data_IF_259169956455
#
_entry.id   IF_259169956455
#
_cell.length_a   1.000
_cell.length_b   1.000
_cell.length_c   1.000
_cell.angle_alpha   90.00
_cell.angle_beta   90.00
_cell.angle_gamma   90.00
#
_symmetry.space_group_name_H-M   'P 1'
#
loop_
_entity.id
_entity.type
_entity.pdbx_description
1 polymer ?
#
# COMPACT_ATOMS: atom_id res chain seq x y z
N UNK A 1 3.06 -10.36 26.02
CA UNK A 1 3.70 -9.14 25.27
C UNK A 1 3.20 -9.07 24.16
N UNK A 2 3.11 -8.14 24.15
CA UNK A 2 2.81 -7.71 22.04
C UNK A 2 4.60 -7.85 21.45
N UNK A 3 4.56 -8.74 20.73
CA UNK A 3 5.87 -8.68 19.93
C UNK A 3 5.30 -7.47 18.76
N UNK A 4 5.47 -6.19 18.78
CA UNK A 4 5.92 -5.27 18.31
C UNK A 4 7.01 -5.27 16.76
N UNK A 5 6.89 -6.37 16.32
CA UNK A 5 8.02 -6.39 14.91
C UNK A 5 7.78 -4.59 14.41
N UNK A 6 8.91 -4.57 14.03
CA UNK A 6 9.23 -3.20 13.26
C UNK A 6 8.33 -3.01 11.85
N UNK A 7 7.93 -1.78 11.83
CA UNK A 7 7.52 -2.05 10.46
C UNK A 7 8.16 -2.02 9.24
N UNK A 8 7.73 -2.62 8.37
CA UNK A 8 8.56 -3.29 6.84
C UNK A 8 8.71 -1.63 5.85
N UNK A 9 7.48 -0.97 6.37
CA UNK A 9 7.52 0.65 5.29
C UNK A 9 6.71 1.16 6.06
N UNK A 10 7.35 2.95 5.89
CA UNK A 10 6.68 3.66 7.14
C UNK A 10 7.00 5.30 6.25
N UNK A 11 5.92 5.72 5.98
CA UNK A 11 6.36 7.33 5.44
C UNK A 11 5.12 8.10 5.84
N UNK A 12 5.15 9.34 5.85
CA UNK A 12 4.44 10.47 6.38
C UNK A 12 3.51 10.81 5.43
N UNK A 13 2.00 10.48 5.74
CA UNK A 13 1.08 10.88 4.37
C UNK A 13 -0.29 11.41 5.56
N UNK A 14 -1.45 12.28 5.49
CA UNK A 14 -2.45 12.18 5.56
C UNK A 14 -3.20 11.89 4.21
N UNK A 15 -4.44 11.38 5.20
CA UNK A 15 -5.77 11.29 4.34
C UNK A 15 -6.36 12.00 3.50
N UNK A 16 -6.63 11.85 2.31
CA UNK A 16 -7.64 12.76 1.28
C UNK A 16 -9.41 12.24 1.15
N UNK A 17 -9.79 12.54 1.50
CA UNK A 17 -11.43 12.46 1.12
C UNK A 17 -12.06 12.56 0.01
N UNK A 18 -12.81 11.78 -0.70
CA UNK A 18 -13.77 12.55 -2.26
C UNK A 18 -14.94 13.20 -1.63
N UNK A 19 -15.10 14.42 -2.12
CA UNK A 19 -16.41 15.13 -1.86
C UNK A 19 -17.51 14.64 -2.52
N UNK A 20 -18.46 13.54 -1.91
CA UNK A 20 -19.32 12.66 -2.63
C UNK A 20 -19.37 12.18 -4.01
N UNK A 21 -20.03 12.34 -4.46
CA UNK A 21 -19.79 11.45 -5.81
C UNK A 21 -18.72 12.43 -6.74
N UNK A 22 -18.39 13.52 -6.26
CA UNK A 22 -17.64 14.59 -7.25
C UNK A 22 -16.30 13.86 -7.53
N UNK A 23 -15.44 14.11 -8.09
CA UNK A 23 -13.96 13.89 -8.99
C UNK A 23 -13.26 14.65 -7.91
N UNK A 24 -14.01 15.45 -6.91
CA UNK A 24 -12.71 16.28 -5.99
C UNK A 24 -12.90 15.58 -5.11
N UNK A 25 -11.09 15.61 -4.66
CA UNK A 25 -10.55 14.89 -3.55
C UNK A 25 -9.83 16.24 -2.53
N UNK A 26 -10.25 16.19 -1.29
CA UNK A 26 -10.27 16.82 -0.24
C UNK A 26 -9.09 16.81 0.20
N UNK A 27 -7.77 17.12 0.68
CA UNK A 27 -6.92 16.77 2.12
C UNK A 27 -7.03 16.75 3.48
N UNK A 28 -7.23 15.59 4.54
CA UNK A 28 -7.51 16.26 5.27
C UNK A 28 -6.20 16.91 5.88
N UNK A 29 -6.22 17.95 7.11
CA UNK A 29 -5.05 18.80 7.77
C UNK A 29 -4.43 17.75 8.80
N UNK A 30 -4.92 16.34 9.04
CA UNK A 30 -4.17 15.93 10.30
C UNK A 30 -2.86 15.22 9.62
N UNK A 31 -1.83 15.40 10.55
CA UNK A 31 -0.62 14.79 10.42
C UNK A 31 -0.84 13.52 10.50
N UNK A 32 -0.31 12.62 9.28
CA UNK A 32 -0.58 11.15 9.24
C UNK A 32 0.42 10.37 9.30
N UNK A 33 0.60 9.05 9.91
CA UNK A 33 1.71 8.24 9.73
C UNK A 33 1.39 7.10 9.07
N UNK A 34 1.53 6.72 7.58
CA UNK A 34 1.36 5.27 7.23
C UNK A 34 2.50 4.38 7.24
N UNK A 35 2.40 3.05 7.62
CA UNK A 35 3.12 1.95 7.93
C UNK A 35 2.54 1.06 8.00
N UNK A 36 2.96 -0.33 7.40
CA UNK A 36 3.35 -1.41 6.90
C UNK A 36 3.58 -2.47 7.72
N UNK A 37 2.86 -3.33 7.68
CA UNK A 37 3.52 -4.51 8.94
C UNK A 37 2.76 -5.93 8.36
N UNK A 38 3.67 -6.68 8.72
CA UNK A 38 3.40 -8.24 8.39
C UNK A 38 2.65 -8.94 9.75
N UNK A 39 1.25 -9.04 9.96
CA UNK A 39 0.84 -9.77 11.34
C UNK A 39 0.13 -11.05 10.44
N UNK A 40 0.22 -11.73 11.62
CA UNK A 40 -0.42 -13.30 11.31
C UNK A 40 -0.35 -13.73 9.79
N UNK A 41 1.02 -13.63 8.98
CA UNK A 41 0.95 -13.70 7.63
C UNK A 41 0.05 -12.89 6.68
N UNK A 42 -0.33 -11.63 7.02
CA UNK A 42 -1.56 -10.92 6.16
C UNK A 42 -0.32 -9.53 6.84
N UNK A 43 -0.68 -9.32 5.52
CA UNK A 43 -0.03 -7.84 5.34
C UNK A 43 -1.15 -6.60 5.82
N UNK A 44 -0.41 -5.96 6.84
CA UNK A 44 -1.50 -4.53 7.53
C UNK A 44 -0.95 -3.25 6.66
N UNK A 45 -1.87 -3.17 6.94
CA UNK A 45 -1.29 -0.77 6.24
C UNK A 45 -2.19 -0.29 6.85
N UNK A 46 -1.54 0.06 8.31
CA UNK A 46 -2.07 1.04 9.47
C UNK A 46 -1.67 2.88 8.79
N UNK A 47 -2.78 3.26 9.17
CA UNK A 47 -2.85 4.86 9.27
C UNK A 47 -3.11 5.79 10.59
N UNK A 48 -1.81 5.85 11.23
CA UNK A 48 -1.95 6.75 12.42
C UNK A 48 -2.15 8.04 12.32
N UNK A 49 -2.86 8.50 13.17
CA UNK A 49 -2.79 10.14 13.59
C UNK A 49 -1.56 10.78 14.68
N UNK A 50 -1.37 11.57 14.21
CA UNK A 50 0.72 11.49 14.80
C UNK A 50 -0.07 12.79 15.78
N UNK A 51 -0.94 13.48 15.69
CA UNK A 51 -1.56 14.37 16.79
C UNK A 51 -1.71 13.98 18.43
N UNK A 52 -2.53 12.63 18.04
CA UNK A 52 -3.05 12.13 18.91
C UNK A 52 -2.49 10.53 19.18
N UNK A 53 -1.29 10.25 18.36
CA UNK A 53 -0.55 9.12 18.80
C UNK A 53 -1.88 7.72 18.48
N UNK A 54 -2.62 8.08 17.90
CA UNK A 54 -3.88 6.66 17.49
C UNK A 54 -3.53 6.24 16.29
N UNK A 55 -3.90 4.75 16.41
CA UNK A 55 -4.03 4.02 14.62
C UNK A 55 -5.73 4.49 14.94
N UNK A 56 -5.95 5.39 13.39
CA UNK A 56 -7.21 5.46 13.14
C UNK A 56 -7.82 4.19 12.18
N UNK A 57 -6.48 3.68 11.30
CA UNK A 57 -7.46 2.55 9.88
C UNK A 57 -6.24 1.86 10.53
N UNK A 58 -6.50 0.03 10.40
CA UNK A 58 -6.39 -0.72 9.95
C UNK A 58 -7.09 -1.73 8.72
N UNK A 59 -6.00 -1.61 8.07
CA UNK A 59 -6.64 -2.60 6.57
C UNK A 59 -5.68 -3.67 6.21
N UNK A 60 -6.02 -4.93 6.17
CA UNK A 60 -5.53 -6.06 6.00
C UNK A 60 -5.55 -6.29 3.85
N UNK A 61 -4.34 -6.14 3.77
CA UNK A 61 -4.32 -6.23 2.54
C UNK A 61 -3.95 -7.49 1.62
N UNK A 62 -4.91 -8.09 1.51
CA UNK A 62 -4.46 -9.24 0.29
C UNK A 62 -3.67 -9.60 -0.58
N UNK A 63 -2.02 -10.28 -0.94
CA UNK A 63 -1.23 -10.31 -1.73
C UNK A 63 -2.19 -10.18 -3.72
N UNK A 64 -1.65 -9.16 -4.06
CA UNK A 64 -2.22 -8.43 -5.21
C UNK A 64 -3.16 -7.82 -5.29
N UNK A 65 -4.10 -7.88 -3.98
CA UNK A 65 -5.68 -7.20 -4.28
C UNK A 65 -5.41 -5.82 -3.93
N UNK A 66 -4.19 -5.09 -3.66
CA UNK A 66 -4.47 -3.68 -3.51
C UNK A 66 -3.29 -3.52 -4.37
N UNK A 67 -3.26 -1.93 -4.77
CA UNK A 67 -1.77 -1.25 -5.52
C UNK A 67 -2.37 0.14 -5.22
N UNK A 68 -0.89 0.80 -4.93
CA UNK A 68 -0.63 1.96 -4.43
C UNK A 68 0.10 2.71 -5.53
N UNK A 69 -0.63 4.08 -5.94
CA UNK A 69 -0.74 4.29 -7.41
C UNK A 69 -0.40 6.42 -6.97
N UNK A 70 0.22 6.74 -7.50
CA UNK A 70 0.98 8.27 -7.77
C UNK A 70 -0.58 8.74 -8.57
N UNK A 71 -1.35 9.98 -7.79
CA UNK A 71 -2.45 10.70 -8.80
C UNK A 71 -1.73 12.03 -9.47
N UNK A 72 -1.47 11.88 -10.64
CA UNK A 72 -0.63 13.03 -10.82
C UNK A 72 -1.60 14.59 -11.32
N UNK A 73 -3.21 13.61 -11.36
CA UNK A 73 -3.89 14.77 -12.19
C UNK A 73 -4.40 15.24 -10.57
N UNK A 74 -3.86 15.68 -9.62
CA UNK A 74 -3.87 16.57 -8.45
C UNK A 74 -2.61 17.32 -8.53
N UNK A 75 -2.87 18.26 -9.53
CA UNK A 75 -1.80 19.18 -9.56
C UNK A 75 -1.22 20.33 -7.63
N UNK A 76 -2.29 20.26 -6.95
CA UNK A 76 -1.87 21.18 -5.91
C UNK A 76 -1.31 20.32 -5.01
N UNK A 77 -0.59 18.70 -4.96
CA UNK A 77 0.19 18.28 -3.79
C UNK A 77 0.23 16.62 -3.93
N UNK A 78 0.81 16.32 -3.56
CA UNK A 78 1.05 14.45 -3.95
C UNK A 78 0.38 13.14 -3.36
N UNK A 79 -0.41 13.83 -4.42
CA UNK A 79 -1.23 12.51 -3.85
C UNK A 79 -1.12 10.96 -4.35
N UNK A 80 -1.38 10.13 -3.58
CA UNK A 80 -1.55 9.07 -3.91
C UNK A 80 -2.41 7.76 -3.27
N UNK A 81 -3.03 7.50 -4.27
CA UNK A 81 -4.30 6.21 -4.14
C UNK A 81 -4.39 4.43 -3.58
N UNK A 82 -4.62 4.30 -2.72
CA UNK A 82 -4.58 2.73 -2.82
C UNK A 82 -6.02 2.27 -3.50
N UNK A 83 -5.53 1.31 -3.98
CA UNK A 83 -6.97 1.50 -5.04
C UNK A 83 -7.26 -0.44 -4.34
N UNK A 84 -7.95 -0.80 -4.28
CA UNK A 84 -8.63 -2.69 -4.25
C UNK A 84 -8.72 -2.46 -5.28
N UNK A 85 -8.61 -4.29 -6.00
CA UNK A 85 -9.00 -5.03 -7.15
C UNK A 85 -10.05 -5.69 -6.94
N UNK A 86 -10.10 -6.11 -5.64
CA UNK A 86 -11.67 -6.91 -5.38
C UNK A 86 -12.49 -6.05 -4.92
N UNK A 87 -12.73 -4.67 -4.99
CA UNK A 87 -13.79 -4.02 -4.37
C UNK A 87 -13.42 -2.10 -5.55
N UNK A 88 -14.55 -1.48 -5.71
CA UNK A 88 -14.45 -0.13 -6.16
C UNK A 88 -13.73 0.52 -5.35
N UNK A 89 -13.50 0.24 -4.15
CA UNK A 89 -13.14 1.50 -3.00
C UNK A 89 -11.61 1.97 -3.24
N UNK A 90 -10.92 3.22 -3.20
CA UNK A 90 -10.45 4.03 -3.08
C UNK A 90 -10.13 4.77 -2.39
N UNK A 91 -8.70 4.55 -2.02
CA UNK A 91 -8.47 5.81 -0.39
C UNK A 91 -7.66 6.21 -1.14
N UNK A 92 -7.63 7.55 -0.95
CA UNK A 92 -6.12 8.64 -1.14
C UNK A 92 -5.47 8.88 0.62
N UNK A 93 -4.31 9.46 -0.09
CA UNK A 93 -3.51 9.92 0.81
C UNK A 93 -2.82 10.88 0.16
N UNK A 94 -2.28 12.14 0.72
CA UNK A 94 -0.79 13.05 0.62
C UNK A 94 -0.10 12.64 1.17
N UNK A 95 0.84 12.79 0.40
CA UNK A 95 2.83 12.37 0.90
C UNK A 95 2.86 14.00 1.86
N UNK A 96 3.52 13.79 3.04
CA UNK A 96 3.53 15.06 4.29
C UNK A 96 4.78 14.98 4.09
N UNK A 97 6.07 13.70 3.95
CA UNK A 97 7.30 14.08 3.64
C UNK A 97 8.35 15.11 2.53
N UNK A 98 9.13 15.64 3.72
CA UNK A 98 9.35 16.92 2.98
C UNK A 98 10.12 17.01 1.83
N UNK A 99 11.04 15.33 1.49
CA UNK A 99 11.73 15.47 0.77
C UNK A 99 11.15 14.42 -0.40
N UNK A 100 10.76 15.01 -1.76
CA UNK A 100 10.41 13.98 -2.83
C UNK A 100 10.95 13.31 -3.27
N UNK A 101 12.28 12.89 -3.16
CA UNK A 101 12.95 12.07 -3.98
C UNK A 101 12.46 10.87 -3.61
N UNK A 102 12.07 9.83 -2.85
CA UNK A 102 11.55 9.23 -2.31
C UNK A 102 10.23 8.81 -2.30
N UNK A 103 9.44 9.37 -2.93
CA UNK A 103 8.21 8.75 -3.47
C UNK A 103 8.10 7.94 -4.13
N UNK A 104 8.90 7.98 -5.68
CA UNK A 104 8.71 6.82 -6.18
C UNK A 104 9.03 5.32 -5.10
N UNK A 105 10.54 5.58 -4.62
CA UNK A 105 10.76 4.79 -3.69
C UNK A 105 9.82 3.70 -2.92
N UNK A 106 8.98 4.90 -2.16
CA UNK A 106 7.99 4.54 -1.45
C UNK A 106 6.58 3.56 -1.92
N UNK A 107 6.60 4.11 -3.10
CA UNK A 107 5.18 3.45 -3.78
C UNK A 107 5.76 2.03 -4.41
N UNK A 108 7.01 1.95 -4.93
CA UNK A 108 7.63 0.58 -5.01
C UNK A 108 7.65 -0.19 -3.70
N UNK A 109 8.07 0.15 -2.99
CA UNK A 109 8.48 -0.67 -1.89
C UNK A 109 7.06 -1.12 -1.15
N UNK A 110 5.92 -0.21 -1.25
CA UNK A 110 4.94 -0.60 -0.98
C UNK A 110 4.11 -1.54 -1.54
N UNK A 111 3.74 -1.58 -3.25
CA UNK A 111 3.45 -2.34 -4.22
C UNK A 111 4.17 -3.91 -3.68
N UNK A 112 5.69 -3.59 -3.37
CA UNK A 112 6.32 -4.84 -3.11
C UNK A 112 5.79 -5.40 -2.33
N UNK A 113 5.54 -5.35 -1.21
CA UNK A 113 4.96 -5.37 0.01
C UNK A 113 3.58 -6.48 0.13
N UNK A 114 2.98 -5.47 -1.01
CA UNK A 114 1.48 -6.13 -1.28
C UNK A 114 1.32 -7.41 -2.02
N UNK A 115 2.28 -7.49 -3.10
CA UNK A 115 2.44 -8.75 -3.54
C UNK A 115 3.38 -9.78 -3.19
N UNK A 116 4.66 -9.49 -2.21
CA UNK A 116 4.72 -10.43 -1.82
C UNK A 116 4.48 -11.97 -1.65
N UNK A 117 3.19 -12.06 -1.18
CA UNK A 117 2.23 -12.88 -0.93
C UNK A 117 1.60 -13.92 -2.20
N UNK A 118 2.23 -13.46 -3.24
CA UNK A 118 1.99 -13.35 -4.80
C UNK A 118 3.21 -14.62 -5.05
N UNK A 119 4.61 -15.50 -4.03
CA UNK A 119 5.07 -16.13 -4.03
C UNK A 119 4.78 -17.63 -4.48
N UNK A 120 5.06 -17.90 -5.67
CA UNK A 120 5.08 -19.09 -6.13
C UNK A 120 3.89 -20.02 -6.80
N UNK A 121 3.72 -19.55 -7.77
CA UNK A 121 2.43 -20.39 -8.38
C UNK A 121 3.00 -20.30 -10.31
N UNK A 122 4.21 -20.17 -10.32
CA UNK A 122 4.82 -20.17 -12.18
C UNK A 122 6.41 -20.64 -11.92
N UNK A 123 6.41 -21.91 -12.17
CA UNK A 123 7.69 -22.11 -12.59
C UNK A 123 8.06 -23.65 -12.60
N UNK A 124 7.53 -24.82 -12.48
CA UNK A 124 8.31 -25.94 -12.66
C UNK A 124 8.25 -27.02 -13.61
N UNK A 125 8.77 -26.10 -14.62
CA UNK A 125 9.00 -27.03 -16.27
C UNK A 125 9.55 -28.19 -15.86
N UNK A 126 9.61 -29.02 -15.11
CA UNK A 126 9.70 -30.65 -15.73
C UNK A 126 10.31 -31.00 -17.23
N UNK A 127 10.76 -30.66 -18.01
CA UNK A 127 11.05 -30.91 -19.37
C UNK A 127 12.29 -32.14 -18.94
N UNK A 128 11.81 -32.77 -18.50
CA UNK A 128 12.37 -34.24 -18.80
C UNK A 128 11.29 -35.67 -18.97
N UNK A 129 10.83 -36.20 -19.89
CA UNK A 129 12.01 -37.18 -20.53
C UNK A 129 11.74 -37.08 -21.82
N UNK A 130 12.37 -36.71 -22.95
CA UNK A 130 12.30 -37.73 -24.24
C UNK A 130 13.12 -38.64 -23.65
N UNK A 131 12.22 -39.81 -23.37
CA UNK A 131 13.28 -41.12 -24.67
C UNK A 131 11.72 -42.00 -25.27
N UNK A 132 12.50 -41.84 -26.36
CA UNK A 132 12.02 -42.56 -27.58
C UNK A 132 12.53 -44.11 -27.17
N UNK A 133 11.90 -45.12 -26.83
CA UNK A 133 12.27 -46.37 -27.45
C UNK A 133 10.88 -47.26 -27.66
N UNK A 134 10.99 -47.38 -29.03
CA UNK A 134 10.60 -48.72 -30.08
C UNK A 134 9.32 -49.03 -30.20
#
# INVERSE_FOLDING_TARGET
MASSRAPLLQFKAGRCFREGDTNTVQPDPTKGLVYMEEEDGLMHFYWKNRTTNTVDDDLILFPGDAELKSVPECTTGRVVMLRFKSSSQKLFFWLQEVNTDRDHIILQQANALISQGEEDGAGNFEDEDVNMEL
#
